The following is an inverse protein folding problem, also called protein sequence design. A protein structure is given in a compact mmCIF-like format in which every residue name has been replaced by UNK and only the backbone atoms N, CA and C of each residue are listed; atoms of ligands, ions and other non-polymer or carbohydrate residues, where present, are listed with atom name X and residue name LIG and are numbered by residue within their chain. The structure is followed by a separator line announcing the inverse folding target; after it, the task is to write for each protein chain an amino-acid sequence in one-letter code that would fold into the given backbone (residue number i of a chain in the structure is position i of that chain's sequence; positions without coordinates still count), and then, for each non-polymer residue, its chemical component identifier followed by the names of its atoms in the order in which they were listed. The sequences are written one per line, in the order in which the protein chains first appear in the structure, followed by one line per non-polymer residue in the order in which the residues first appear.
data_IF_357786969160
#
_entry.id   IF_357786969160
#
_cell.length_a   1.000
_cell.length_b   1.000
_cell.length_c   1.000
_cell.angle_alpha   90.00
_cell.angle_beta   90.00
_cell.angle_gamma   90.00
#
_symmetry.space_group_name_H-M   'P 1'
#
loop_
_entity.id
_entity.type
_entity.pdbx_description
1 polymer ?
#
# COMPACT_ATOMS: atom_id res chain seq x y z
N UNK A 1 10.44 -25.35 -1.93
CA UNK A 1 10.64 -25.24 -3.61
C UNK A 1 9.18 -25.72 -3.89
N UNK A 2 8.40 -24.73 -4.63
CA UNK A 2 7.29 -25.04 -5.60
C UNK A 2 7.23 -26.16 -6.36
N UNK A 3 5.78 -26.83 -6.79
CA UNK A 3 6.17 -27.48 -8.26
C UNK A 3 5.55 -26.12 -8.66
N UNK A 4 5.29 -24.84 -8.53
CA UNK A 4 5.40 -23.79 -9.76
C UNK A 4 6.57 -23.57 -10.35
N UNK A 5 7.40 -24.04 -9.68
CA UNK A 5 8.78 -23.46 -10.34
C UNK A 5 9.51 -25.15 -11.25
N UNK A 6 9.00 -25.51 -11.33
CA UNK A 6 9.40 -26.88 -12.29
C UNK A 6 8.43 -26.90 -13.39
N UNK A 7 7.03 -26.66 -13.28
CA UNK A 7 6.14 -26.36 -14.37
C UNK A 7 7.17 -25.03 -14.89
N UNK A 8 7.54 -24.19 -14.47
CA UNK A 8 7.63 -23.29 -15.55
C UNK A 8 8.99 -23.48 -16.25
N UNK A 9 10.40 -24.11 -15.88
CA UNK A 9 11.01 -24.38 -16.54
C UNK A 9 10.56 -25.54 -17.63
N UNK A 10 9.70 -26.42 -17.70
CA UNK A 10 8.77 -27.48 -18.40
C UNK A 10 8.30 -26.43 -19.25
N UNK A 11 7.38 -25.45 -19.21
CA UNK A 11 6.71 -24.59 -20.76
C UNK A 11 7.58 -23.42 -20.87
N UNK A 12 8.69 -23.32 -20.33
CA UNK A 12 9.98 -22.67 -21.37
C UNK A 12 10.46 -23.57 -22.66
N UNK A 13 10.93 -24.52 -22.33
CA UNK A 13 11.71 -26.10 -22.96
C UNK A 13 10.12 -26.25 -23.63
N UNK A 14 8.84 -26.27 -23.37
CA UNK A 14 8.30 -27.12 -24.48
C UNK A 14 7.51 -25.22 -25.45
N UNK A 15 7.70 -24.26 -25.05
CA UNK A 15 7.73 -23.47 -25.80
C UNK A 15 9.00 -23.08 -26.64
N UNK A 16 10.04 -24.09 -26.83
CA UNK A 16 11.20 -23.60 -27.87
C UNK A 16 11.99 -22.64 -27.03
N UNK A 17 12.21 -22.06 -25.88
CA UNK A 17 12.74 -20.71 -25.66
C UNK A 17 13.53 -21.19 -24.92
N UNK A 18 14.19 -22.45 -24.21
CA UNK A 18 15.28 -22.61 -23.91
C UNK A 18 15.97 -23.60 -24.37
N UNK A 19 17.03 -24.33 -25.00
CA UNK A 19 17.54 -25.41 -25.13
C UNK A 19 17.65 -26.23 -24.23
N UNK A 20 17.68 -27.73 -25.08
CA UNK A 20 17.85 -28.91 -24.05
C UNK A 20 18.37 -28.82 -23.04
N UNK A 21 20.01 -28.29 -23.56
CA UNK A 21 20.75 -28.47 -22.60
C UNK A 21 20.94 -27.48 -20.94
N UNK A 22 20.35 -26.35 -21.64
CA UNK A 22 19.72 -25.38 -20.61
C UNK A 22 18.55 -25.58 -19.99
N UNK A 23 17.93 -27.02 -20.23
CA UNK A 23 16.86 -27.07 -19.29
C UNK A 23 17.74 -28.44 -18.58
N UNK A 24 18.68 -29.34 -18.92
CA UNK A 24 19.11 -29.76 -18.39
C UNK A 24 20.01 -29.46 -17.15
N UNK A 25 20.59 -28.21 -17.58
CA UNK A 25 21.63 -27.46 -16.46
C UNK A 25 20.91 -27.10 -15.13
N UNK A 26 19.61 -26.75 -16.24
CA UNK A 26 18.47 -25.58 -15.07
C UNK A 26 17.57 -27.44 -13.96
N UNK A 27 17.50 -28.50 -14.73
CA UNK A 27 16.87 -29.54 -13.83
C UNK A 27 18.15 -29.92 -12.73
N UNK A 28 19.36 -29.69 -13.21
CA UNK A 28 21.29 -30.56 -12.21
C UNK A 28 20.96 -29.77 -11.47
N UNK A 29 20.93 -28.44 -11.63
CA UNK A 29 21.09 -27.22 -10.67
C UNK A 29 20.10 -27.50 -9.76
N UNK A 30 18.83 -27.98 -9.67
CA UNK A 30 17.72 -28.01 -9.24
C UNK A 30 18.00 -28.98 -8.12
N UNK A 31 18.16 -29.93 -8.90
CA UNK A 31 18.76 -31.58 -8.04
C UNK A 31 19.67 -31.15 -6.94
N UNK A 32 20.62 -30.38 -6.79
CA UNK A 32 22.01 -29.30 -5.83
C UNK A 32 20.93 -29.01 -4.92
N UNK A 33 19.60 -29.34 -4.20
CA UNK A 33 18.74 -28.65 -3.37
C UNK A 33 19.32 -27.81 -2.77
N UNK A 34 20.09 -26.54 -3.79
CA UNK A 34 20.93 -25.26 -2.93
C UNK A 34 19.52 -24.05 -2.71
N UNK A 35 19.56 -24.15 -1.15
CA UNK A 35 18.68 -23.06 -0.65
C UNK A 35 18.83 -21.67 -1.01
N UNK A 36 18.01 -20.92 -1.83
CA UNK A 36 18.34 -19.77 -2.16
C UNK A 36 17.94 -18.58 -0.90
N UNK A 37 18.98 -18.14 0.05
CA UNK A 37 18.83 -17.58 1.15
C UNK A 37 18.40 -16.29 0.69
N UNK A 38 18.36 -15.52 -0.87
CA UNK A 38 18.33 -13.86 -1.03
C UNK A 38 16.96 -13.40 -0.72
N UNK A 39 16.09 -14.28 -0.43
CA UNK A 39 14.73 -13.98 -0.55
C UNK A 39 14.49 -13.50 1.35
N UNK A 40 15.31 -14.58 2.04
CA UNK A 40 15.25 -14.64 3.31
C UNK A 40 15.81 -13.49 3.90
N UNK A 41 17.16 -13.13 3.63
CA UNK A 41 17.94 -12.42 3.40
C UNK A 41 17.18 -11.09 3.48
N UNK A 42 16.98 -10.42 2.26
CA UNK A 42 15.94 -9.31 1.87
C UNK A 42 15.15 -8.84 3.50
N UNK A 43 14.49 -10.40 3.65
CA UNK A 43 13.77 -10.05 4.96
C UNK A 43 14.27 -9.68 5.89
N UNK A 44 15.41 -10.37 6.55
CA UNK A 44 16.13 -10.18 7.29
C UNK A 44 16.74 -8.92 7.58
N UNK A 45 17.18 -8.13 6.73
CA UNK A 45 17.65 -7.05 6.31
C UNK A 45 16.24 -5.46 6.16
N UNK A 46 15.40 -6.19 5.55
CA UNK A 46 13.94 -4.90 6.04
C UNK A 46 13.89 -4.89 7.62
N UNK A 47 13.69 -6.78 8.26
CA UNK A 47 13.33 -6.51 9.72
C UNK A 47 14.62 -6.07 10.62
N UNK A 48 15.58 -5.58 10.02
CA UNK A 48 16.67 -5.12 10.78
C UNK A 48 16.65 -3.73 10.40
N UNK A 49 15.83 -3.36 9.65
CA UNK A 49 16.00 -1.88 9.35
C UNK A 49 14.86 -1.43 11.03
N UNK A 50 13.46 -2.07 10.54
CA UNK A 50 12.36 -1.82 11.52
C UNK A 50 12.76 -1.73 12.55
N UNK A 51 13.69 -3.17 13.52
CA UNK A 51 14.03 -3.37 14.82
C UNK A 51 15.27 -1.88 14.99
N UNK A 52 15.77 -1.73 14.16
CA UNK A 52 17.11 -0.57 14.45
C UNK A 52 16.56 0.91 14.94
N UNK A 53 15.29 1.14 13.53
CA UNK A 53 14.75 2.51 13.89
C UNK A 53 13.44 2.53 15.10
N UNK A 54 12.98 1.22 15.73
CA UNK A 54 12.28 0.97 16.60
C UNK A 54 12.80 1.09 17.95
N UNK A 55 14.50 0.61 18.01
CA UNK A 55 15.01 0.74 18.70
C UNK A 55 15.48 1.98 19.08
N UNK A 56 16.32 2.46 18.38
CA UNK A 56 15.95 4.20 18.14
C UNK A 56 14.96 5.04 19.07
N UNK A 57 13.91 4.47 18.26
CA UNK A 57 12.47 5.27 19.08
C UNK A 57 12.30 4.90 20.32
N UNK A 58 12.53 4.08 21.19
CA UNK A 58 12.55 3.55 22.15
C UNK A 58 13.81 4.18 22.76
N UNK A 59 14.88 4.59 22.55
CA UNK A 59 15.69 4.88 23.40
C UNK A 59 15.70 6.52 23.05
N UNK A 60 15.19 7.03 22.57
CA UNK A 60 14.84 8.13 22.77
C UNK A 60 14.01 9.21 23.53
N UNK A 61 12.74 7.80 24.01
CA UNK A 61 11.98 7.93 24.64
C UNK A 61 12.23 7.59 25.91
N UNK A 62 13.14 6.66 26.26
CA UNK A 62 13.44 6.44 27.71
C UNK A 62 14.69 7.33 28.39
N UNK A 63 15.51 7.90 27.47
CA UNK A 63 16.50 9.18 27.70
C UNK A 63 16.33 10.53 27.72
N UNK A 64 15.02 10.58 27.20
CA UNK A 64 14.81 12.17 26.63
C UNK A 64 14.91 13.35 28.06
N UNK A 65 14.45 13.04 29.19
CA UNK A 65 15.16 13.86 30.37
C UNK A 65 16.82 13.81 30.49
N UNK A 66 17.32 12.66 30.35
CA UNK A 66 18.83 12.80 30.47
C UNK A 66 19.98 13.08 29.28
N UNK A 67 19.71 12.55 28.35
CA UNK A 67 20.48 13.55 27.29
C UNK A 67 20.39 14.82 26.73
N UNK A 68 19.11 15.22 26.98
CA UNK A 68 19.14 16.41 26.19
C UNK A 68 18.60 16.50 24.79
N UNK A 69 17.26 16.82 24.44
CA UNK A 69 16.82 17.13 23.11
C UNK A 69 17.39 17.27 22.53
N UNK A 70 18.45 18.23 22.20
CA UNK A 70 19.30 18.89 21.41
C UNK A 70 20.19 17.72 21.06
N UNK A 71 21.17 17.27 21.88
CA UNK A 71 21.88 15.74 21.74
C UNK A 71 21.44 14.37 20.57
N UNK A 72 20.08 14.22 21.10
CA UNK A 72 19.56 13.47 20.59
C UNK A 72 19.01 13.89 18.94
N UNK A 73 18.41 15.05 18.57
CA UNK A 73 18.14 15.66 17.51
C UNK A 73 19.24 15.59 16.62
N UNK A 74 20.52 15.89 17.16
CA UNK A 74 21.64 16.04 16.81
C UNK A 74 22.41 14.74 16.18
N UNK A 75 22.15 13.50 17.14
CA UNK A 75 22.78 12.53 16.85
C UNK A 75 21.92 11.63 15.51
N UNK A 76 20.18 11.99 15.43
CA UNK A 76 19.35 11.29 14.57
C UNK A 76 20.11 12.24 12.98
N UNK A 77 20.43 13.58 12.97
CA UNK A 77 20.91 14.15 12.25
C UNK A 77 22.40 13.42 11.38
N UNK A 78 23.01 13.52 11.99
CA UNK A 78 24.54 12.85 11.64
C UNK A 78 23.55 11.16 11.13
N UNK A 79 23.49 10.90 11.51
CA UNK A 79 22.47 9.18 11.52
C UNK A 79 22.37 9.05 9.65
N UNK A 80 21.29 10.18 10.16
CA UNK A 80 20.54 10.34 8.59
C UNK A 80 21.33 10.85 7.48
N UNK A 81 22.76 11.82 7.75
CA UNK A 81 23.55 12.53 6.77
C UNK A 81 24.44 11.48 6.49
N UNK A 82 24.75 10.79 7.18
CA UNK A 82 25.60 9.24 6.56
C UNK A 82 24.65 8.45 6.09
N UNK A 83 23.41 7.99 6.44
CA UNK A 83 22.77 7.07 5.80
C UNK A 83 22.61 7.93 4.12
N UNK A 84 22.03 9.21 3.89
CA UNK A 84 21.68 9.56 2.66
C UNK A 84 22.93 10.21 1.93
N UNK A 85 24.64 10.27 2.60
CA UNK A 85 25.57 10.28 1.74
C UNK A 85 26.13 9.12 0.99
N UNK A 86 26.41 7.82 2.00
CA UNK A 86 26.69 6.51 1.29
C UNK A 86 25.24 6.29 -0.25
N UNK A 87 24.42 6.70 0.15
CA UNK A 87 23.30 6.28 -0.84
C UNK A 87 23.28 7.70 -1.81
N UNK A 88 23.86 8.43 -2.14
CA UNK A 88 23.99 9.34 -3.33
C UNK A 88 25.16 8.98 -3.73
N UNK A 89 26.36 8.49 -2.90
CA UNK A 89 27.73 8.32 -3.55
C UNK A 89 27.66 6.96 -4.17
N UNK A 90 26.79 6.47 -4.05
CA UNK A 90 26.88 4.75 -4.74
C UNK A 90 25.48 4.87 -5.69
N UNK A 91 24.38 6.03 -5.93
CA UNK A 91 23.59 6.20 -7.00
C UNK A 91 23.96 6.46 -8.30
N UNK A 92 23.07 5.64 -8.85
CA UNK A 92 23.58 5.96 -10.55
C UNK A 92 22.66 7.24 -11.04
N UNK A 93 21.84 8.00 -9.50
CA UNK A 93 20.99 9.21 -10.22
C UNK A 93 19.84 9.05 -10.49
N UNK A 94 19.36 10.13 -11.06
CA UNK A 94 17.09 9.93 -11.46
C UNK A 94 17.27 9.18 -12.36
N UNK A 95 17.12 8.64 -12.94
CA UNK A 95 16.37 7.66 -14.21
C UNK A 95 14.49 7.67 -14.12
N UNK A 96 14.40 7.72 -15.60
CA UNK A 96 12.91 7.40 -15.46
C UNK A 96 12.54 6.32 -15.89
N UNK A 97 13.42 5.18 -15.79
CA UNK A 97 12.75 3.92 -16.16
C UNK A 97 13.54 2.71 -14.51
N UNK A 98 13.02 1.32 -14.10
CA UNK A 98 13.26 0.76 -12.81
C UNK A 98 15.09 0.81 -13.16
N UNK A 99 15.15 0.78 -11.97
CA UNK A 99 16.75 1.13 -11.59
C UNK A 99 17.02 0.41 -10.00
N UNK A 100 18.02 -0.30 -9.93
CA UNK A 100 18.67 -1.34 -8.66
C UNK A 100 19.73 -0.28 -8.06
N UNK A 101 20.22 -0.24 -6.76
CA UNK A 101 21.84 -0.39 -6.54
C UNK A 101 22.04 -1.65 -6.78
N UNK A 102 23.81 -1.71 -6.96
CA UNK A 102 24.57 -3.01 -6.74
C UNK A 102 24.44 -3.65 -5.93
N UNK A 103 24.60 -2.71 -4.70
CA UNK A 103 24.23 -3.67 -3.57
C UNK A 103 22.63 -3.66 -2.68
N UNK A 104 22.09 -4.54 -2.34
CA UNK A 104 21.04 -4.53 -1.73
C UNK A 104 20.89 -3.59 -0.85
N UNK A 105 21.99 -3.95 0.45
CA UNK A 105 21.78 -2.60 1.78
C UNK A 105 21.89 -2.01 1.33
N UNK A 106 22.15 -1.26 0.23
CA UNK A 106 21.66 0.46 -0.05
C UNK A 106 20.53 0.87 0.10
N UNK A 107 19.84 -0.40 -0.96
CA UNK A 107 18.13 -0.12 -0.99
C UNK A 107 17.88 0.41 0.59
N UNK A 108 17.74 -0.36 1.46
CA UNK A 108 17.77 -0.29 2.99
C UNK A 108 17.85 0.38 3.71
N UNK A 109 19.37 0.90 3.00
CA UNK A 109 20.15 2.48 3.97
C UNK A 109 19.60 3.58 3.65
N UNK A 110 18.90 3.67 2.20
CA UNK A 110 17.73 4.60 1.79
C UNK A 110 16.11 4.38 2.85
N UNK A 111 15.86 3.74 2.96
CA UNK A 111 14.23 3.38 3.89
C UNK A 111 14.73 3.77 5.35
N UNK A 112 16.14 3.49 5.77
CA UNK A 112 16.39 3.62 7.46
C UNK A 112 16.54 4.87 7.62
N UNK A 113 17.63 5.70 6.16
CA UNK A 113 17.77 7.41 6.22
C UNK A 113 16.35 7.78 6.23
N UNK A 114 15.09 7.44 5.22
CA UNK A 114 13.65 7.81 5.08
C UNK A 114 13.14 7.94 6.46
N UNK A 115 12.86 6.50 6.95
CA UNK A 115 12.51 6.40 8.49
C UNK A 115 12.96 7.37 9.46
N UNK A 116 14.33 7.49 9.58
CA UNK A 116 14.87 8.39 10.56
C UNK A 116 14.49 9.60 10.45
N UNK A 117 14.48 10.50 9.21
CA UNK A 117 13.68 11.34 8.78
C UNK A 117 12.37 12.01 8.65
N UNK A 118 11.24 10.71 8.99
CA UNK A 118 10.53 11.01 9.63
C UNK A 118 10.39 10.95 10.99
N UNK A 119 11.21 10.36 11.97
CA UNK A 119 11.38 9.89 13.40
C UNK A 119 11.77 11.29 13.86
N UNK A 120 12.54 12.19 13.02
CA UNK A 120 13.11 13.54 13.15
C UNK A 120 12.66 14.38 13.28
N UNK A 121 12.06 14.48 12.06
CA UNK A 121 10.78 15.48 12.06
C UNK A 121 9.73 16.01 13.07
N UNK A 122 9.18 14.32 13.22
CA UNK A 122 8.10 13.82 14.34
C UNK A 122 8.42 14.53 15.69
N UNK A 123 9.52 13.75 16.09
CA UNK A 123 10.05 14.63 17.64
C UNK A 123 10.65 16.00 17.69
N UNK A 124 11.03 16.85 16.12
CA UNK A 124 10.99 18.02 16.65
C UNK A 124 9.82 18.92 16.50
N UNK A 125 8.85 18.90 15.79
CA UNK A 125 6.90 19.08 15.86
C UNK A 125 6.70 18.96 17.57
N UNK A 126 6.65 17.41 17.96
CA UNK A 126 7.02 17.50 19.25
C UNK A 126 7.34 17.99 20.49
N UNK A 127 8.33 18.14 20.27
CA UNK A 127 9.30 19.21 20.93
C UNK A 127 9.90 20.55 21.29
N UNK A 128 9.37 20.74 19.84
CA UNK A 128 9.76 22.06 20.08
C UNK A 128 8.61 22.62 18.67
N UNK A 129 7.80 22.42 18.29
CA UNK A 129 6.50 22.53 17.72
C UNK A 129 6.49 23.78 16.69
N UNK A 130 7.59 23.26 16.05
CA UNK A 130 7.80 24.59 14.65
C UNK A 130 6.65 25.00 13.60
N UNK A 131 6.07 23.66 13.56
CA UNK A 131 4.87 23.87 12.54
C UNK A 131 3.82 24.83 13.50
N UNK A 132 3.62 24.80 14.58
CA UNK A 132 2.75 25.09 15.97
C UNK A 132 1.30 24.14 15.80
N UNK A 133 0.39 24.57 15.96
CA UNK A 133 -0.77 23.30 15.62
C UNK A 133 -1.13 22.83 14.58
N UNK A 134 -0.50 23.13 13.38
CA UNK A 134 -0.72 22.53 11.87
C UNK A 134 -0.05 21.17 11.84
N UNK A 135 -0.32 20.22 12.34
CA UNK A 135 0.16 18.86 12.46
C UNK A 135 0.20 18.12 10.96
N UNK A 136 -1.17 19.14 9.98
CA UNK A 136 -0.61 18.47 9.23
C UNK A 136 0.85 18.65 8.20
N UNK A 137 1.24 20.06 8.59
CA UNK A 137 2.45 20.39 7.91
C UNK A 137 3.66 19.26 8.61
N UNK A 138 3.87 18.89 9.85
CA UNK A 138 4.61 18.01 10.39
C UNK A 138 4.73 16.50 9.33
N UNK A 139 2.94 16.02 8.91
CA UNK A 139 3.21 14.88 7.94
C UNK A 139 3.74 15.62 6.47
N UNK A 140 3.88 16.66 6.18
CA UNK A 140 3.96 17.04 4.36
C UNK A 140 5.63 17.25 4.20
N UNK A 141 6.47 17.39 5.22
CA UNK A 141 7.53 17.70 5.39
C UNK A 141 8.12 16.27 4.52
N UNK A 142 7.92 15.17 5.94
CA UNK A 142 9.11 14.34 5.28
C UNK A 142 8.31 13.25 4.75
N UNK A 143 6.88 13.33 4.14
CA UNK A 143 6.34 12.94 2.62
C UNK A 143 6.76 13.61 1.57
N UNK A 144 7.07 14.79 1.59
CA UNK A 144 8.39 15.73 0.42
C UNK A 144 9.56 14.54 0.04
N UNK A 145 9.89 14.40 1.48
CA UNK A 145 11.43 14.17 1.50
C UNK A 145 11.16 12.83 0.99
N UNK A 146 10.46 11.74 1.05
CA UNK A 146 9.99 10.41 1.07
C UNK A 146 9.88 10.36 -0.68
N UNK A 147 8.72 11.17 -1.16
CA UNK A 147 8.72 11.30 -2.63
C UNK A 147 10.20 11.57 -3.50
N UNK A 148 10.58 12.42 -2.93
CA UNK A 148 11.98 12.74 -3.42
C UNK A 148 12.94 11.39 -3.54
N UNK A 149 13.34 10.88 -2.40
CA UNK A 149 13.70 9.60 -2.36
C UNK A 149 13.34 8.64 -3.07
N UNK A 150 12.06 8.49 -2.98
CA UNK A 150 11.20 7.01 -3.47
C UNK A 150 11.65 6.86 -5.18
N UNK A 151 11.85 8.27 -5.70
CA UNK A 151 11.98 8.72 -7.44
C UNK A 151 13.21 8.82 -7.40
N UNK A 152 13.94 9.14 -6.68
CA UNK A 152 15.34 9.39 -7.32
C UNK A 152 16.73 8.10 -6.54
N UNK A 153 16.50 7.43 -5.72
CA UNK A 153 16.67 6.11 -5.57
C UNK A 153 15.77 4.80 -5.65
N UNK A 154 14.69 5.05 -6.20
CA UNK A 154 13.76 4.10 -7.09
C UNK A 154 13.66 2.91 -5.86
N UNK A 155 12.75 3.34 -4.96
CA UNK A 155 12.72 2.49 -4.08
C UNK A 155 11.37 2.90 -3.54
N UNK A 156 11.11 1.67 -3.70
CA UNK A 156 9.18 0.89 -3.72
C UNK A 156 8.93 1.26 -2.38
N UNK A 157 9.89 0.41 -1.54
CA UNK A 157 9.21 0.70 0.48
C UNK A 157 9.05 2.11 1.15
N UNK A 158 10.06 3.07 0.18
CA UNK A 158 10.00 4.41 0.90
C UNK A 158 8.78 5.38 0.14
N UNK A 159 8.32 4.68 -1.23
CA UNK A 159 7.30 5.48 -2.06
C UNK A 159 5.97 5.14 -1.03
N UNK A 160 6.10 3.80 -0.43
CA UNK A 160 4.46 3.35 0.19
C UNK A 160 4.56 4.32 1.77
N UNK A 161 5.48 4.76 2.40
CA UNK A 161 6.01 5.83 3.20
C UNK A 161 5.45 7.06 2.77
N UNK A 162 5.74 7.66 1.78
CA UNK A 162 5.29 8.71 0.94
C UNK A 162 3.82 9.21 0.46
N UNK A 163 3.65 7.80 -0.12
CA UNK A 163 1.62 8.01 -0.16
C UNK A 163 1.43 7.84 1.04
N UNK A 164 1.49 7.09 2.01
CA UNK A 164 0.74 6.74 3.62
C UNK A 164 1.30 8.24 3.93
N UNK A 165 2.43 9.02 3.69
CA UNK A 165 2.47 10.05 4.78
C UNK A 165 1.73 11.52 3.85
N UNK A 166 1.35 10.85 2.27
CA UNK A 166 0.23 12.18 1.87
C UNK A 166 -1.31 12.25 2.26
N UNK A 167 -1.54 10.66 2.55
CA UNK A 167 -2.99 10.36 3.29
C UNK A 167 -2.99 11.15 4.68
N UNK A 168 -1.89 10.73 5.27
CA UNK A 168 -2.39 11.16 6.86
C UNK A 168 -1.85 12.85 6.75
N UNK A 169 -1.31 13.35 5.34
CA UNK A 169 -1.36 15.16 5.67
C UNK A 169 -2.83 15.54 5.42
N UNK A 170 -3.42 14.96 4.52
CA UNK A 170 -4.87 15.14 3.89
C UNK A 170 -5.66 14.68 4.83
N UNK A 171 -5.82 13.66 5.95
CA UNK A 171 -6.69 13.44 6.50
C UNK A 171 -6.57 14.51 8.09
N UNK A 172 -5.38 14.94 8.44
CA UNK A 172 -4.82 15.74 9.70
C UNK A 172 -5.25 17.42 9.36
N UNK A 173 -5.66 17.60 7.77
CA UNK A 173 -5.59 18.76 7.55
C UNK A 173 -6.94 18.97 7.24
N UNK A 174 -7.89 18.09 6.98
CA UNK A 174 -9.41 18.43 6.87
C UNK A 174 -10.34 17.80 8.22
N UNK A 175 -9.63 16.87 8.95
CA UNK A 175 -9.93 16.11 10.14
C UNK A 175 -9.49 16.52 11.60
N UNK A 176 -8.39 17.37 11.70
CA UNK A 176 -7.68 16.86 12.77
C UNK A 176 -8.27 16.54 13.96
N UNK A 177 -9.41 17.05 14.77
CA UNK A 177 -10.22 17.18 15.57
C UNK A 177 -10.64 15.35 15.78
N UNK A 178 -11.35 15.11 14.75
CA UNK A 178 -11.61 13.19 14.45
C UNK A 178 -10.21 12.89 14.94
N UNK A 179 -9.55 12.96 14.19
CA UNK A 179 -8.70 11.96 14.01
C UNK A 179 -7.37 12.11 14.60
N UNK A 180 -7.54 13.21 15.80
CA UNK A 180 -6.50 13.48 17.04
C UNK A 180 -7.22 12.82 18.28
N UNK A 181 -8.52 13.63 18.09
CA UNK A 181 -8.77 13.49 19.55
C UNK A 181 -10.01 11.96 19.89
N UNK A 182 -10.97 12.13 18.80
CA UNK A 182 -12.15 10.79 18.99
C UNK A 182 -11.71 9.43 18.05
N UNK A 183 -10.57 9.46 17.32
CA UNK A 183 -10.07 8.33 16.83
C UNK A 183 -11.27 7.91 15.89
N UNK A 184 -12.13 8.79 15.31
CA UNK A 184 -13.17 8.56 14.26
C UNK A 184 -13.18 8.80 12.94
N UNK A 185 -12.35 7.78 12.57
CA UNK A 185 -12.06 7.53 10.92
C UNK A 185 -14.06 8.18 10.00
N UNK A 186 -14.43 7.70 10.70
CA UNK A 186 -15.83 7.54 10.10
C UNK A 186 -17.27 8.71 10.30
N UNK A 187 -16.71 9.69 11.05
CA UNK A 187 -18.03 10.67 11.29
C UNK A 187 -17.89 12.06 10.78
N UNK A 188 -16.78 12.35 9.78
CA UNK A 188 -16.29 13.47 9.43
C UNK A 188 -16.80 13.06 7.60
N UNK A 189 -17.89 13.34 6.44
CA UNK A 189 -18.27 13.55 5.51
C UNK A 189 -16.84 13.94 4.25
N UNK A 190 -16.44 14.82 5.00
CA UNK A 190 -15.35 15.84 4.65
C UNK A 190 -14.11 15.11 4.27
N UNK A 191 -13.61 14.22 5.53
CA UNK A 191 -12.80 13.34 5.37
C UNK A 191 -13.02 12.48 4.30
N UNK A 192 -14.14 12.03 4.32
CA UNK A 192 -14.10 11.20 2.63
C UNK A 192 -14.54 11.27 1.53
N UNK A 193 -14.58 12.46 1.03
CA UNK A 193 -14.55 13.48 -0.20
C UNK A 193 -13.37 13.48 -0.55
N UNK A 194 -12.74 14.24 0.68
CA UNK A 194 -11.10 14.48 0.55
C UNK A 194 -10.46 13.18 0.38
N UNK A 195 -10.83 12.39 0.78
CA UNK A 195 -10.18 10.47 0.55
C UNK A 195 -10.21 9.88 -0.89
N UNK A 196 -11.72 10.48 -1.42
CA UNK A 196 -12.00 10.09 -2.73
C UNK A 196 -11.33 10.83 -3.83
N UNK A 197 -11.11 12.11 -3.22
CA UNK A 197 -10.56 13.18 -4.17
C UNK A 197 -8.82 12.76 -4.44
N UNK A 198 -8.55 12.59 -3.04
CA UNK A 198 -7.02 12.00 -3.33
C UNK A 198 -6.86 10.35 -3.85
N UNK A 199 -7.44 9.76 -3.49
CA UNK A 199 -7.39 8.67 -4.53
C UNK A 199 -7.36 8.82 -6.21
N UNK A 200 -8.75 9.49 -6.54
CA UNK A 200 -8.75 9.91 -8.25
C UNK A 200 -7.08 10.63 -8.25
N UNK A 201 -7.03 11.71 -7.59
CA UNK A 201 -5.29 12.08 -8.33
C UNK A 201 -4.41 11.30 -8.25
N UNK A 202 -4.09 9.92 -7.33
CA UNK A 202 -3.63 9.03 -7.35
C UNK A 202 -3.47 7.95 -8.83
N UNK A 203 -5.11 7.69 -9.47
CA UNK A 203 -5.23 7.29 -10.67
C UNK A 203 -5.25 8.38 -11.47
N UNK A 204 -5.17 9.44 -11.52
CA UNK A 204 -4.74 10.48 -12.20
C UNK A 204 -2.99 10.04 -12.84
N UNK A 205 -2.45 10.43 -11.66
CA UNK A 205 -1.09 10.61 -11.91
C UNK A 205 -0.85 9.20 -12.47
N UNK A 206 -0.78 7.66 -11.76
CA UNK A 206 -0.68 6.44 -13.26
C UNK A 206 -0.76 6.80 -14.24
N UNK A 207 -2.08 7.01 -14.76
CA UNK A 207 -2.24 7.82 -16.17
C UNK A 207 -1.22 8.66 -16.79
N UNK A 208 -0.83 9.82 -15.93
CA UNK A 208 0.50 10.76 -16.20
C UNK A 208 1.71 10.31 -16.58
N UNK A 209 2.10 9.71 -15.17
CA UNK A 209 3.06 8.54 -14.91
C UNK A 209 3.30 7.71 -16.44
N UNK A 210 2.37 7.30 -16.62
CA UNK A 210 2.29 6.14 -17.74
C UNK A 210 2.64 6.61 -19.31
N UNK A 211 2.09 7.93 -19.31
CA UNK A 211 2.36 8.72 -20.86
C UNK A 211 3.45 8.90 -21.37
N UNK A 212 4.24 9.53 -19.73
CA UNK A 212 5.33 10.11 -19.57
C UNK A 212 6.71 9.36 -19.75
N UNK A 213 6.56 7.92 -19.76
CA UNK A 213 6.95 6.65 -19.59
C UNK A 213 7.99 6.94 -17.70
N UNK A 214 7.55 7.47 -16.50
CA UNK A 214 7.86 7.97 -15.65
C UNK A 214 7.95 6.70 -14.64
N UNK A 215 8.91 6.12 -14.23
CA UNK A 215 8.28 4.79 -13.05
C UNK A 215 7.37 4.16 -13.38
N UNK A 216 7.12 3.88 -14.43
CA UNK A 216 5.76 2.81 -14.50
C UNK A 216 5.65 2.14 -13.37
N UNK A 217 6.47 1.36 -13.13
CA UNK A 217 6.61 -0.01 -11.65
C UNK A 217 6.09 0.93 -10.75
N UNK A 218 6.24 1.99 -9.94
CA UNK A 218 5.87 2.26 -9.37
C UNK A 218 3.92 2.36 -9.47
N UNK A 219 3.42 2.34 -10.44
CA UNK A 219 2.33 2.67 -10.62
C UNK A 219 0.70 1.88 -10.01
N UNK A 220 1.87 0.42 -9.64
CA UNK A 220 0.81 -0.56 -9.03
C UNK A 220 0.41 0.09 -7.46
N UNK A 221 1.62 0.75 -6.81
CA UNK A 221 2.15 1.54 -5.56
C UNK A 221 0.32 2.26 -5.11
N UNK A 222 0.34 3.32 -6.19
CA UNK A 222 -0.35 4.08 -6.13
C UNK A 222 -2.16 3.74 -6.73
N UNK A 223 -2.07 2.66 -7.37
CA UNK A 223 -3.09 2.12 -7.87
C UNK A 223 -3.68 1.07 -6.43
N UNK A 224 -3.04 1.26 -5.67
CA UNK A 224 -3.25 -0.03 -4.70
C UNK A 224 -3.64 1.19 -3.16
N UNK A 225 -3.34 2.16 -3.37
CA UNK A 225 -3.58 3.34 -2.39
C UNK A 225 -4.68 3.60 -2.31
N UNK A 226 -5.13 3.81 -4.27
CA UNK A 226 -6.65 4.74 -4.26
C UNK A 226 -7.49 3.80 -4.38
N UNK A 227 -7.29 2.00 -4.44
CA UNK A 227 -8.27 1.49 -4.50
C UNK A 227 -8.59 1.21 -2.57
N UNK A 228 -7.67 1.06 -2.05
CA UNK A 228 -8.01 1.24 -0.54
C UNK A 228 -9.03 2.54 -0.19
N UNK A 229 -8.26 3.81 -0.03
CA UNK A 229 -8.95 5.07 0.07
C UNK A 229 -9.95 5.30 -0.56
N UNK A 230 -10.28 5.03 -1.46
CA UNK A 230 -12.00 5.32 -2.48
C UNK A 230 -12.81 4.24 -1.80
N UNK A 231 -12.53 3.21 -1.75
CA UNK A 231 -13.32 1.74 -1.11
C UNK A 231 -13.41 2.02 0.40
N UNK A 232 -12.34 2.34 1.20
CA UNK A 232 -12.90 2.63 2.41
C UNK A 232 -13.91 3.81 3.01
N UNK A 233 -13.62 4.95 2.03
CA UNK A 233 -14.17 6.07 2.00
C UNK A 233 -15.80 5.79 1.63
N UNK A 234 -15.89 5.11 0.48
CA UNK A 234 -17.20 5.14 0.61
C UNK A 234 -17.99 3.82 1.32
N UNK A 235 -17.36 2.84 1.64
CA UNK A 235 -17.66 1.71 2.55
C UNK A 235 -18.64 2.58 3.85
N UNK A 236 -17.88 3.40 4.19
CA UNK A 236 -17.89 4.68 5.51
C UNK A 236 -19.50 5.41 5.33
N UNK A 237 -18.95 5.97 4.06
CA UNK A 237 -20.48 6.40 3.84
C UNK A 237 -21.88 5.41 3.63
N UNK A 238 -21.89 4.75 2.82
CA UNK A 238 -22.75 3.74 2.90
C UNK A 238 -23.49 3.23 4.18
N UNK A 239 -22.55 2.92 5.26
CA UNK A 239 -23.19 2.72 6.60
C UNK A 239 -23.77 4.09 7.23
N UNK A 240 -23.49 5.47 6.49
CA UNK A 240 -24.04 6.53 7.20
C UNK A 240 -25.80 6.91 6.90
N UNK A 241 -26.73 6.77 7.51
CA UNK A 241 -28.22 6.49 7.51
C UNK A 241 -29.19 7.59 7.35
N UNK A 242 -28.29 9.13 8.03
CA UNK A 242 -28.98 10.40 7.85
C UNK A 242 -28.90 10.86 6.75
N UNK A 243 -28.59 10.76 5.75
CA UNK A 243 -28.51 11.59 4.75
C UNK A 243 -28.50 10.37 3.16
N UNK A 244 -28.73 11.55 2.23
CA UNK A 244 -29.16 11.05 0.99
C UNK A 244 -27.64 11.03 -0.05
N UNK A 245 -26.59 11.35 0.98
CA UNK A 245 -24.72 11.33 0.63
C UNK A 245 -24.72 9.96 -0.16
N UNK A 246 -25.56 8.85 1.09
CA UNK A 246 -25.39 7.51 0.22
C UNK A 246 -25.11 7.27 -1.12
N UNK A 247 -26.19 7.31 -1.68
CA UNK A 247 -26.60 7.38 -2.79
C UNK A 247 -25.27 7.53 -4.10
N UNK A 248 -24.54 8.85 -3.67
CA UNK A 248 -23.27 9.39 -4.87
C UNK A 248 -22.26 8.17 -3.94
N UNK A 249 -22.09 7.44 -2.71
CA UNK A 249 -20.64 6.58 -2.37
C UNK A 249 -20.88 5.20 -3.11
N UNK A 250 -22.22 4.78 -3.18
CA UNK A 250 -22.89 3.94 -4.01
C UNK A 250 -22.54 3.75 -5.34
N UNK A 251 -22.56 5.49 -5.99
CA UNK A 251 -22.34 5.01 -7.40
C UNK A 251 -20.80 5.15 -7.67
N UNK A 252 -20.03 6.45 -6.43
CA UNK A 252 -18.50 5.75 -6.14
C UNK A 252 -18.04 4.66 -6.05
N UNK A 253 -18.36 3.79 -5.67
CA UNK A 253 -17.83 2.57 -5.31
C UNK A 253 -18.46 1.30 -6.61
N UNK A 254 -19.53 1.43 -6.97
CA UNK A 254 -19.51 1.04 -8.37
C UNK A 254 -18.83 1.02 -9.32
N UNK A 255 -18.41 2.47 -9.66
CA UNK A 255 -17.16 2.90 -10.57
C UNK A 255 -16.45 2.49 -10.24
N UNK A 256 -15.61 2.76 -9.14
CA UNK A 256 -14.07 2.31 -8.71
C UNK A 256 -13.83 0.88 -8.68
N UNK A 257 -14.92 -0.14 -8.81
CA UNK A 257 -15.22 -1.47 -8.92
C UNK A 257 -14.61 -1.81 -9.65
N UNK A 258 -15.94 -0.80 -11.24
CA UNK A 258 -15.46 -1.20 -12.56
C UNK A 258 -14.25 -0.83 -12.76
N UNK A 259 -13.72 0.22 -12.88
CA UNK A 259 -12.09 0.52 -12.85
C UNK A 259 -11.32 -0.62 -12.40
N UNK A 260 -11.12 -0.66 -11.06
CA UNK A 260 -10.17 -1.75 -10.67
C UNK A 260 -10.05 -2.94 -11.16
N UNK A 261 -11.29 -3.37 -11.67
CA UNK A 261 -11.64 -5.09 -12.54
C UNK A 261 -10.40 -4.88 -13.26
N UNK A 262 -10.55 -3.32 -14.73
CA UNK A 262 -10.01 -3.27 -15.80
C UNK A 262 -8.41 -3.03 -15.35
N UNK A 263 -8.23 -2.63 -14.30
CA UNK A 263 -6.89 -2.25 -13.81
C UNK A 263 -6.24 -3.11 -12.99
N UNK A 264 -6.64 -4.52 -12.67
CA UNK A 264 -6.41 -5.55 -12.19
C UNK A 264 -5.96 -6.41 -13.35
N UNK A 265 -6.86 -6.54 -14.39
CA UNK A 265 -6.29 -7.26 -15.77
C UNK A 265 -5.27 -6.62 -16.93
N UNK A 266 -5.30 -5.37 -16.60
CA UNK A 266 -4.21 -4.57 -17.63
C UNK A 266 -2.90 -4.71 -16.67
N UNK A 267 -2.77 -4.69 -15.56
CA UNK A 267 -1.47 -4.38 -14.59
C UNK A 267 -1.56 -6.18 -14.22
N UNK A 268 -2.44 -7.16 -14.54
CA UNK A 268 -2.01 -8.48 -14.02
C UNK A 268 -1.67 -8.52 -12.95
N UNK A 269 -2.38 -8.03 -12.30
CA UNK A 269 -2.28 -7.57 -10.65
C UNK A 269 -3.26 -8.57 -9.50
N UNK A 270 -2.78 -9.54 -9.11
CA UNK A 270 -3.65 -10.63 -8.07
C UNK A 270 -4.37 -9.60 -6.94
N UNK A 271 -3.09 -9.07 -6.30
CA UNK A 271 -3.86 -7.81 -4.94
C UNK A 271 -4.98 -7.77 -5.19
N UNK A 272 -4.53 -6.75 -6.76
CA UNK A 272 -5.82 -5.50 -6.87
C UNK A 272 -6.69 -6.05 -7.39
N UNK A 273 -7.12 -7.47 -7.94
CA UNK A 273 -8.39 -8.01 -8.14
C UNK A 273 -9.18 -8.55 -6.69
N UNK A 274 -8.21 -9.10 -5.89
CA UNK A 274 -8.92 -9.68 -4.93
C UNK A 274 -9.32 -8.61 -3.84
N UNK A 275 -8.52 -7.59 -3.36
CA UNK A 275 -9.15 -6.06 -2.68
C UNK A 275 -10.32 -5.67 -3.66
N UNK A 276 -10.44 -5.89 -4.58
CA UNK A 276 -11.27 -4.95 -5.19
C UNK A 276 -12.76 -5.94 -5.00
N UNK A 277 -12.82 -7.02 -5.19
CA UNK A 277 -13.74 -8.15 -5.19
C UNK A 277 -13.82 -8.14 -3.70
N UNK A 278 -13.19 -7.84 -2.48
CA UNK A 278 -13.32 -7.97 -0.93
C UNK A 278 -14.20 -6.27 -0.89
N UNK A 279 -13.60 -5.20 -1.17
CA UNK A 279 -14.23 -4.24 -1.28
C UNK A 279 -16.00 -4.26 -1.56
N UNK A 280 -15.85 -4.76 -3.26
CA UNK A 280 -17.31 -4.86 -4.17
C UNK A 280 -18.00 -5.67 -2.96
N UNK A 281 -18.10 -7.00 -2.50
CA UNK A 281 -18.95 -7.99 -1.84
C UNK A 281 -19.17 -7.02 -0.41
N UNK A 282 -18.14 -6.52 0.15
CA UNK A 282 -19.01 -5.33 1.65
C UNK A 282 -20.21 -4.52 1.11
N UNK A 283 -19.31 -3.73 0.29
CA UNK A 283 -20.48 -2.43 -0.66
C UNK A 283 -21.69 -3.28 -0.82
N UNK A 284 -21.46 -4.14 -1.88
CA UNK A 284 -22.48 -5.13 -2.18
C UNK A 284 -23.84 -5.17 -0.87
N UNK A 285 -23.05 -6.02 0.23
CA UNK A 285 -23.70 -6.74 1.54
C UNK A 285 -24.36 -4.91 1.64
N UNK A 286 -23.85 -3.90 2.01
CA UNK A 286 -24.21 -2.84 3.21
C UNK A 286 -25.55 -2.20 2.18
N UNK A 287 -24.87 -2.66 0.84
CA UNK A 287 -26.43 -1.91 -0.19
C UNK A 287 -27.17 -2.84 -0.20
N UNK A 288 -27.81 -4.20 -0.09
CA UNK A 288 -28.65 -4.83 0.36
C UNK A 288 -29.63 -4.66 1.34
N UNK A 289 -28.15 -4.67 2.49
CA UNK A 289 -28.90 -4.41 3.70
C UNK A 289 -29.61 -3.25 3.81
N UNK A 290 -29.28 -1.98 3.33
CA UNK A 290 -29.97 -0.72 3.18
C UNK A 290 -31.52 -0.81 2.33
N UNK A 291 -31.34 -1.18 1.46
CA UNK A 291 -32.73 -1.73 0.33
C UNK A 291 -33.76 -2.79 1.71
N UNK A 292 -33.33 -3.42 2.26
CA UNK A 292 -33.90 -4.69 2.87
C UNK A 292 -34.50 -3.75 3.93
N UNK A 293 -34.03 -2.52 4.83
CA UNK A 293 -34.02 -1.77 5.77
C UNK A 293 -35.55 -1.02 5.09
N UNK A 294 -35.24 -0.74 4.03
CA UNK A 294 -36.90 0.38 3.73
C UNK A 294 -37.86 -0.64 3.35
N UNK A 295 -38.20 -1.80 3.42
CA UNK A 295 -38.89 -2.51 2.43
C UNK A 295 -39.44 -3.56 3.64
N UNK A 296 -40.57 -3.59 4.00
CA UNK A 296 -41.96 -4.95 4.75
C UNK A 296 -41.35 -5.98 4.74
N UNK A 297 -40.60 -6.78 5.65
CA UNK A 297 -40.25 -7.88 5.18
C UNK A 297 -40.96 -9.13 6.53
N UNK A 298 -41.39 -8.40 7.02
CA UNK A 298 -42.27 -9.53 7.86
C UNK A 298 -42.63 -10.82 7.98
N UNK A 299 -42.98 -11.58 6.96
CA UNK A 299 -43.50 -12.08 6.77
C UNK A 299 -42.71 -13.00 5.88
N UNK A 300 -41.07 -12.86 5.89
CA UNK A 300 -39.92 -13.25 5.37
C UNK A 300 -38.82 -13.99 5.98
N UNK A 301 -39.03 -13.30 6.86
CA UNK A 301 -37.95 -13.11 8.18
C UNK A 301 -37.59 -14.48 8.30
N UNK A 302 -38.30 -15.54 8.15
CA UNK A 302 -37.89 -17.04 8.71
C UNK A 302 -37.39 -17.98 7.81
N UNK A 303 -37.49 -17.03 5.78
CA UNK A 303 -37.24 -17.88 4.57
C UNK A 303 -35.56 -16.79 4.95
N UNK A 304 -35.46 -16.05 5.70
CA UNK A 304 -34.21 -15.06 5.31
C UNK A 304 -32.89 -15.99 6.09
N UNK A 305 -33.00 -16.11 7.45
CA UNK A 305 -32.24 -17.38 8.20
C UNK A 305 -32.23 -18.55 7.95
N UNK A 306 -33.09 -18.98 7.05
CA UNK A 306 -32.92 -20.65 5.82
C UNK A 306 -31.90 -20.13 5.11
N UNK A 307 -32.37 -18.91 4.33
CA UNK A 307 -31.24 -18.84 2.98
C UNK A 307 -29.66 -17.93 3.41
N UNK A 308 -29.34 -17.25 4.69
CA UNK A 308 -28.46 -16.63 4.90
C UNK A 308 -26.76 -17.44 4.68
N UNK A 309 -26.88 -18.41 5.45
CA UNK A 309 -25.64 -19.64 5.29
C UNK A 309 -25.84 -19.93 3.69
N UNK A 310 -26.70 -20.79 3.19
CA UNK A 310 -26.44 -20.96 1.54
C UNK A 310 -25.67 -19.67 0.63
N UNK A 311 -26.42 -18.25 1.14
CA UNK A 311 -25.74 -16.71 0.82
C UNK A 311 -23.99 -16.91 1.00
N UNK A 312 -23.75 -16.86 2.07
CA UNK A 312 -22.17 -16.96 2.49
C UNK A 312 -21.25 -18.19 1.85
N UNK A 313 -21.85 -19.13 1.78
CA UNK A 313 -21.39 -20.29 1.41
C UNK A 313 -21.47 -20.20 -0.50
N UNK A 314 -22.60 -19.67 -0.74
CA UNK A 314 -22.15 -19.71 -2.41
C UNK A 314 -21.28 -18.37 -2.45
N UNK A 315 -21.07 -17.42 -2.05
CA UNK A 315 -20.60 -15.97 -1.62
C UNK A 315 -18.78 -16.99 -1.66
N UNK A 316 -18.60 -17.58 -0.68
CA UNK A 316 -17.54 -17.98 -1.00
C UNK A 316 -16.76 -18.95 -1.79
N UNK A 317 -17.96 -19.62 -2.27
CA UNK A 317 -17.40 -20.39 -3.56
C UNK A 317 -17.37 -19.78 -4.57
N UNK A 318 -18.11 -18.63 -5.18
CA UNK A 318 -17.88 -17.81 -6.32
C UNK A 318 -16.86 -16.93 -5.82
N UNK A 319 -16.37 -16.60 -5.07
CA UNK A 319 -15.05 -16.06 -4.63
C UNK A 319 -14.02 -16.41 -4.81
N UNK A 320 -13.75 -17.99 -4.80
CA UNK A 320 -13.33 -18.91 -5.16
C UNK A 320 -13.15 -19.22 -6.61
N UNK A 321 -14.14 -19.50 -7.47
CA UNK A 321 -13.97 -19.05 -9.13
C UNK A 321 -13.43 -18.12 -9.69
N UNK A 322 -13.74 -17.03 -8.86
CA UNK A 322 -13.49 -15.55 -9.71
C UNK A 322 -11.91 -15.38 -9.78
N UNK A 323 -11.07 -15.72 -8.46
CA UNK A 323 -9.73 -15.96 -8.80
C UNK A 323 -9.04 -16.97 -9.68
N UNK A 324 -10.10 -17.95 -9.12
CA UNK A 324 -9.17 -19.05 -10.25
C UNK A 324 -9.55 -18.58 -11.79
N UNK A 325 -10.50 -18.48 -12.25
CA UNK A 325 -10.99 -17.52 -13.60
C UNK A 325 -9.67 -16.47 -13.58
N UNK A 326 -9.40 -15.45 -12.86
CA UNK A 326 -8.21 -14.11 -13.14
C UNK A 326 -7.19 -14.80 -13.14
N UNK A 327 -6.71 -16.46 -12.48
CA UNK A 327 -5.36 -16.21 -12.51
C UNK A 327 -5.14 -17.00 -13.33
N UNK A 328 -6.07 -17.79 -14.11
CA UNK A 328 -6.23 -18.63 -15.44
C UNK A 328 -5.86 -17.76 -16.81
N UNK A 329 -6.32 -16.37 -16.58
CA UNK A 329 -6.70 -15.29 -17.69
C UNK A 329 -5.48 -14.91 -18.12
N UNK A 330 -4.94 -14.39 -16.72
CA UNK A 330 -3.46 -13.79 -16.57
C UNK A 330 -1.99 -14.77 -17.09
N UNK A 331 -2.19 -16.03 -16.63
CA UNK A 331 -1.38 -16.40 -17.30
C UNK A 331 -1.07 -17.38 -18.53
N UNK A 332 -2.18 -17.12 -19.33
CA UNK A 332 -2.20 -17.90 -20.83
C UNK A 332 -1.96 -16.01 -21.50
#
# INVERSE_FOLDING_TARGET
MTKFDEQAAQKLFDKNLITENQFKEIKAYRALHIFSLNTELKLFLYLSVLLFTSGIGILIYENIDTIGHIAILSLLLIVIAVCFYYCFKNSKGFQKSETSFEHPVLEYLVLAGNILTCIFIGYLQFQYKPFGEHYGLATLVPTIVSFFCAYYFDNKSVLTIGVTGLAAYVGLSVAPQDLLNNNDFYASQNLSYSAVILGVLLILWTIYSNRISLKTHFNLIFLTFALHIISIAAISNLTNYDTLTWIIFAVIMASSIYYFYKASYDNKSMSLYVFMIVYGYIGANIFLFRIFQNVDFSAIWELFFILLPAYFIGSIVLFIKLIKKFNKEITE
#
